data_IF_720771239261
#
_entry.id   IF_720771239261
#
_cell.length_a   1.000
_cell.length_b   1.000
_cell.length_c   1.000
_cell.angle_alpha   90.00
_cell.angle_beta   90.00
_cell.angle_gamma   90.00
#
_symmetry.space_group_name_H-M   'P 1'
#
loop_
_entity.id
_entity.type
_entity.pdbx_description
1 polymer ?
#
# COMPACT_ATOMS: atom_id res chain seq x y z
N UNK A 1 20.86 -10.38 -0.43
CA UNK A 1 19.59 -10.43 -0.86
C UNK A 1 18.67 -9.81 -0.34
N UNK A 2 18.10 -8.92 -0.91
CA UNK A 2 16.78 -8.28 -0.08
C UNK A 2 15.55 -9.64 0.23
N UNK A 3 15.31 -9.12 1.33
CA UNK A 3 14.45 -10.18 2.01
C UNK A 3 13.32 -9.89 1.64
N UNK A 4 12.67 -11.37 0.94
CA UNK A 4 11.08 -10.99 1.05
C UNK A 4 9.84 -10.64 1.40
N UNK A 5 8.97 -9.90 1.03
CA UNK A 5 7.87 -8.79 2.06
C UNK A 5 6.55 -9.12 1.70
N UNK A 6 6.08 -9.85 3.14
CA UNK A 6 4.95 -10.11 3.32
C UNK A 6 3.95 -9.30 3.58
N UNK A 7 3.01 -8.48 2.88
CA UNK A 7 1.78 -7.79 3.35
C UNK A 7 0.60 -8.76 3.88
N UNK A 8 0.53 -8.07 5.48
CA UNK A 8 -0.88 -8.73 5.85
C UNK A 8 -1.77 -8.16 6.10
N UNK A 9 -3.23 -8.11 5.35
CA UNK A 9 -4.63 -6.75 5.53
C UNK A 9 -5.19 -7.07 6.70
N UNK A 10 -5.70 -5.77 7.81
CA UNK A 10 -7.15 -6.28 8.15
C UNK A 10 -7.88 -6.16 7.35
N UNK A 11 -9.04 -6.96 6.98
CA UNK A 11 -10.02 -6.51 6.11
C UNK A 11 -11.16 -5.67 6.46
N UNK A 12 -11.33 -5.75 7.95
CA UNK A 12 -12.57 -5.53 8.45
C UNK A 12 -12.09 -4.00 8.80
N UNK A 13 -10.86 -3.68 9.41
CA UNK A 13 -10.54 -2.47 9.66
C UNK A 13 -10.30 -1.59 8.53
N UNK A 14 -9.54 -1.94 7.52
CA UNK A 14 -9.65 -1.51 6.06
C UNK A 14 -10.74 -1.14 5.16
N UNK A 15 -12.05 -1.94 5.51
CA UNK A 15 -13.36 -1.63 4.79
C UNK A 15 -13.90 -0.82 5.48
N UNK A 16 -13.89 -0.86 7.25
CA UNK A 16 -14.76 0.59 8.16
C UNK A 16 -14.23 1.98 7.55
N UNK A 17 -12.84 1.85 7.49
CA UNK A 17 -12.25 2.94 7.23
C UNK A 17 -12.36 3.58 5.33
N UNK A 18 -12.18 2.62 4.77
CA UNK A 18 -13.07 3.25 3.13
C UNK A 18 -14.66 3.55 3.57
N UNK A 19 -15.14 2.89 4.47
CA UNK A 19 -16.82 3.06 4.86
C UNK A 19 -16.96 5.05 4.72
N UNK A 20 -16.01 5.11 5.68
CA UNK A 20 -16.10 6.40 6.47
C UNK A 20 -15.49 7.69 5.56
N UNK A 21 -14.84 7.38 5.04
CA UNK A 21 -13.47 8.36 4.29
C UNK A 21 -14.27 8.18 2.83
N UNK A 22 -15.18 7.71 2.38
CA UNK A 22 -15.91 7.53 1.04
C UNK A 22 -17.12 8.49 1.36
N UNK A 23 -18.03 9.46 0.86
CA UNK A 23 -19.54 9.37 0.88
C UNK A 23 -20.60 8.48 0.33
N UNK A 24 -21.59 8.18 0.69
CA UNK A 24 -21.93 7.05 0.47
C UNK A 24 -22.44 7.07 -1.10
N UNK A 25 -21.60 6.63 -1.88
CA UNK A 25 -21.83 6.10 -3.24
C UNK A 25 -22.82 4.82 -3.91
N UNK A 26 -23.32 4.97 -4.89
CA UNK A 26 -24.44 3.83 -5.49
C UNK A 26 -24.20 3.67 -6.61
N UNK A 27 -24.11 2.23 -7.38
CA UNK A 27 -24.12 2.41 -8.71
C UNK A 27 -26.13 2.59 -8.84
N UNK A 28 -25.92 2.60 -10.20
CA UNK A 28 -27.80 2.58 -11.34
C UNK A 28 -28.85 1.68 -10.53
N UNK A 29 -28.70 0.32 -9.93
CA UNK A 29 -29.21 -0.15 -9.29
C UNK A 29 -29.73 0.15 -8.10
N UNK A 30 -28.63 1.30 -7.39
CA UNK A 30 -29.12 1.31 -6.09
C UNK A 30 -28.14 1.10 -5.06
N UNK A 31 -27.11 -0.03 -5.43
CA UNK A 31 -26.42 -0.75 -4.72
C UNK A 31 -25.29 -0.02 -4.32
N UNK A 32 -25.38 -0.01 -2.93
CA UNK A 32 -24.16 1.12 -1.90
C UNK A 32 -22.49 0.63 -2.15
N UNK A 33 -21.96 1.13 -2.64
CA UNK A 33 -20.42 0.57 -3.12
C UNK A 33 -19.09 1.39 -2.39
N UNK A 34 -19.23 2.29 -1.93
CA UNK A 34 -18.21 3.68 -1.38
C UNK A 34 -17.05 2.62 -0.66
N UNK A 35 -17.89 1.65 0.22
CA UNK A 35 -16.46 1.05 1.19
C UNK A 35 -15.77 0.26 0.19
N UNK A 36 -15.88 -0.43 -1.07
CA UNK A 36 -15.56 -1.16 -1.78
C UNK A 36 -14.69 -0.48 -2.60
N UNK A 37 -15.00 0.33 -3.14
CA UNK A 37 -14.54 1.50 -3.82
C UNK A 37 -13.14 1.41 -3.39
N UNK A 38 -13.06 2.34 -1.85
CA UNK A 38 -12.45 3.23 -1.08
C UNK A 38 -11.53 1.60 -1.14
N UNK A 39 -11.91 0.67 -0.20
CA UNK A 39 -11.17 -0.39 -0.18
C UNK A 39 -10.11 -0.54 -1.22
N UNK A 40 -10.41 -0.95 -2.36
CA UNK A 40 -10.10 -1.55 -3.54
C UNK A 40 -8.61 -0.60 -3.76
N UNK A 41 -9.04 0.76 -3.67
CA UNK A 41 -7.93 2.00 -3.91
C UNK A 41 -6.93 1.78 -2.77
N UNK A 42 -7.39 1.97 -1.65
CA UNK A 42 -6.40 1.64 -0.72
C UNK A 42 -5.11 0.57 -1.14
N UNK A 43 -6.27 -0.82 -1.25
CA UNK A 43 -5.30 -2.14 -1.58
C UNK A 43 -4.06 -1.85 -2.95
N UNK A 44 -4.90 -1.38 -4.09
CA UNK A 44 -3.54 -1.02 -4.94
C UNK A 44 -2.92 0.07 -4.39
N UNK A 45 -3.21 0.76 -3.89
CA UNK A 45 -2.02 1.56 -3.44
C UNK A 45 -1.00 1.05 -2.63
N UNK A 46 -1.34 0.65 -2.10
CA UNK A 46 -0.12 -0.91 -0.96
C UNK A 46 0.21 -1.64 -1.65
N UNK A 47 -0.49 -2.17 -2.83
CA UNK A 47 0.44 -2.91 -3.61
C UNK A 47 1.61 -1.98 -4.37
N UNK A 48 1.18 -0.95 -5.22
CA UNK A 48 2.19 -0.26 -5.98
C UNK A 48 3.23 0.16 -5.00
N UNK A 49 2.96 0.54 -3.70
CA UNK A 49 3.97 1.67 -2.99
C UNK A 49 4.88 0.66 -2.27
N UNK A 50 4.06 -0.76 -2.04
CA UNK A 50 5.15 -1.37 -1.21
C UNK A 50 5.35 -2.77 -1.50
N UNK A 51 5.12 -3.14 -2.73
CA UNK A 51 5.28 -4.58 -4.25
C UNK A 51 5.49 -5.51 -3.25
N UNK A 52 4.04 -6.11 -2.65
CA UNK A 52 4.53 -7.44 -1.89
C UNK A 52 5.19 -8.22 -2.39
N UNK A 53 5.79 -9.28 -2.27
CA UNK A 53 6.14 -10.75 -2.97
C UNK A 53 4.72 -11.71 -2.04
N UNK A 54 4.44 -11.58 -0.95
CA UNK A 54 2.98 -12.31 -0.57
C UNK A 54 2.46 -11.21 0.12
N UNK A 55 0.84 -11.81 0.19
CA UNK A 55 0.02 -11.23 0.27
C UNK A 55 -1.21 -11.82 1.01
N UNK A 56 -2.00 -11.32 2.46
CA UNK A 56 -3.68 -11.82 2.69
C UNK A 56 -4.12 -10.87 3.28
N UNK A 57 -5.40 -11.53 3.29
CA UNK A 57 -6.54 -10.82 3.90
C UNK A 57 -7.09 -11.35 4.86
N UNK A 58 -7.17 -10.89 6.10
CA UNK A 58 -8.26 -11.54 7.39
C UNK A 58 -9.03 -10.91 7.86
N UNK A 59 -10.38 -11.64 7.88
CA UNK A 59 -11.90 -10.80 8.39
C UNK A 59 -11.92 -11.74 9.21
N UNK A 60 -12.76 -10.78 10.10
CA UNK A 60 -13.46 -11.46 11.40
C UNK A 60 -14.85 -12.38 10.64
N UNK A 61 -14.78 -13.52 11.56
CA UNK A 61 -16.13 -14.67 11.30
C UNK A 61 -16.69 -14.86 12.67
N UNK A 62 -17.73 -14.48 12.79
CA UNK A 62 -18.49 -14.41 14.03
C UNK A 62 -18.24 -13.30 15.23
N UNK A 63 -18.17 -13.84 16.08
CA UNK A 63 -17.66 -13.39 17.67
C UNK A 63 -16.68 -14.20 18.27
N UNK A 64 -15.67 -13.57 18.82
CA UNK A 64 -14.26 -14.48 19.32
C UNK A 64 -15.17 -15.34 20.87
N UNK A 65 -14.85 -16.98 20.42
CA UNK A 65 -15.42 -17.59 21.98
C UNK A 65 -14.67 -17.55 23.11
N UNK A 66 -12.85 -17.40 22.86
CA UNK A 66 -11.91 -17.18 24.01
C UNK A 66 -12.57 -16.04 24.87
N UNK A 67 -12.57 -14.99 24.26
CA UNK A 67 -12.41 -13.25 24.62
C UNK A 67 -14.32 -13.45 25.85
N UNK A 68 -14.76 -14.05 24.88
CA UNK A 68 -16.30 -13.61 25.62
C UNK A 68 -16.63 -15.08 26.53
N UNK A 69 -16.26 -16.09 26.35
CA UNK A 69 -15.93 -17.25 27.49
C UNK A 69 -15.59 -16.48 28.96
N UNK A 70 -14.07 -15.41 29.03
CA UNK A 70 -13.73 -15.02 30.01
C UNK A 70 -14.13 -13.72 30.45
N UNK A 71 -14.82 -13.27 29.30
CA UNK A 71 -15.82 -11.78 29.94
C UNK A 71 -16.44 -10.91 29.04
N UNK A 72 -18.05 -12.00 29.35
CA UNK A 72 -19.01 -11.55 28.52
C UNK A 72 -19.32 -10.17 28.04
N UNK A 73 -18.47 -9.04 28.81
CA UNK A 73 -19.45 -7.51 28.25
C UNK A 73 -18.16 -7.43 26.87
N UNK A 74 -17.09 -8.05 26.96
CA UNK A 74 -16.25 -7.62 25.92
C UNK A 74 -16.89 -7.33 25.00
N UNK A 75 -16.30 -6.34 23.93
CA UNK A 75 -16.91 -5.80 22.74
C UNK A 75 -18.52 -5.69 22.85
N UNK A 76 -19.54 -5.79 23.72
CA UNK A 76 -20.92 -5.29 24.02
C UNK A 76 -21.63 -4.13 23.44
N UNK A 77 -20.65 -3.01 24.02
CA UNK A 77 -21.18 -1.37 24.01
C UNK A 77 -21.21 -0.79 22.31
N UNK A 78 -19.70 -2.30 21.17
CA UNK A 78 -19.37 -1.85 20.14
C UNK A 78 -20.73 -1.46 18.92
N UNK A 79 -20.98 -0.91 18.38
CA UNK A 79 -22.07 -0.26 17.45
C UNK A 79 -21.92 -1.75 16.40
N UNK A 80 -22.94 -2.45 16.02
CA UNK A 80 -22.54 -3.09 14.51
C UNK A 80 -22.68 -2.46 13.49
N UNK A 81 -21.92 -3.40 12.60
CA UNK A 81 -21.81 -2.85 11.27
C UNK A 81 -23.07 -2.11 10.85
N UNK A 82 -22.33 -1.22 10.33
CA UNK A 82 -23.56 -0.48 9.10
C UNK A 82 -24.16 -1.17 8.12
N UNK A 83 -25.67 -1.01 8.45
CA UNK A 83 -26.64 -1.39 7.63
C UNK A 83 -25.85 -1.16 5.51
N UNK A 84 -25.21 -0.44 5.47
CA UNK A 84 -24.86 0.22 4.44
C UNK A 84 -23.74 -0.45 3.77
N UNK A 85 -23.00 -1.22 5.01
CA UNK A 85 -21.51 -1.17 4.97
C UNK A 85 -21.87 -3.36 4.51
N UNK A 86 -22.69 -3.88 5.58
CA UNK A 86 -22.29 -5.24 5.64
C UNK A 86 -23.00 -6.01 3.80
N UNK A 87 -23.59 -5.84 2.82
CA UNK A 87 -23.46 -5.76 1.73
C UNK A 87 -22.45 -5.86 0.99
N UNK A 88 -21.48 -4.52 1.14
CA UNK A 88 -20.05 -4.29 0.54
C UNK A 88 -19.25 -5.67 1.16
N UNK A 89 -19.23 -6.15 2.05
CA UNK A 89 -18.27 -6.87 2.91
C UNK A 89 -18.57 -8.00 1.77
N UNK A 90 -19.27 -8.50 1.20
CA UNK A 90 -19.52 -9.48 0.28
C UNK A 90 -18.62 -8.90 -1.44
N UNK A 91 -19.36 -7.57 -1.66
CA UNK A 91 -18.70 -7.33 -2.50
C UNK A 91 -16.45 -7.18 -2.75
N UNK A 92 -16.51 -6.89 -1.24
CA UNK A 92 -14.79 -6.79 -1.08
C UNK A 92 -14.25 -8.13 -1.61
N UNK A 93 -14.61 -9.07 -0.44
CA UNK A 93 -14.44 -10.37 -1.08
C UNK A 93 -14.35 -10.90 -2.21
N UNK A 94 -15.77 -10.97 -3.24
CA UNK A 94 -15.57 -10.88 -4.40
C UNK A 94 -14.27 -10.17 -5.29
N UNK A 95 -14.18 -9.09 -4.88
CA UNK A 95 -13.51 -8.18 -5.85
C UNK A 95 -11.85 -9.41 -5.27
N UNK A 96 -11.61 -9.41 -3.50
CA UNK A 96 -10.36 -9.88 -3.76
C UNK A 96 -10.25 -11.34 -4.05
N UNK A 97 -10.89 -12.10 -4.37
CA UNK A 97 -11.28 -13.32 -5.00
C UNK A 97 -11.00 -13.06 -6.65
N UNK A 98 -11.65 -12.15 -7.81
CA UNK A 98 -10.99 -11.73 -8.64
C UNK A 98 -9.58 -11.21 -9.14
N UNK A 99 -8.96 -10.69 -7.77
CA UNK A 99 -7.61 -10.42 -7.56
C UNK A 99 -6.21 -11.67 -7.74
N UNK A 100 -7.20 -12.37 -7.02
CA UNK A 100 -6.61 -14.17 -6.54
C UNK A 100 -5.53 -14.08 -4.90
N UNK A 101 -6.56 -12.73 -4.57
CA UNK A 101 -5.82 -12.39 -3.14
C UNK A 101 -6.39 -13.45 -1.94
N UNK A 102 -5.59 -14.34 -1.72
CA UNK A 102 -5.85 -15.34 -0.36
C UNK A 102 -6.83 -14.60 1.10
N UNK A 103 -7.92 -14.57 1.05
CA UNK A 103 -8.63 -14.75 2.38
C UNK A 103 -9.13 -15.53 3.31
N UNK A 104 -8.73 -15.08 4.72
CA UNK A 104 -8.46 -15.93 5.66
C UNK A 104 -9.96 -15.81 7.02
N UNK A 105 -10.66 -16.64 7.52
CA UNK A 105 -11.76 -16.31 8.15
C UNK A 105 -11.68 -17.25 8.57
N UNK A 106 -11.40 -17.54 10.13
CA UNK A 106 -11.69 -19.01 11.01
C UNK A 106 -12.90 -18.24 12.11
N UNK A 107 -13.46 -19.37 12.53
CA UNK A 107 -14.92 -19.13 13.40
C UNK A 107 -14.23 -19.60 14.98
N UNK A 108 -14.50 -18.43 15.72
CA UNK A 108 -14.32 -18.19 17.30
C UNK A 108 -13.21 -17.75 17.31
N UNK A 109 -12.06 -17.00 16.44
CA UNK A 109 -11.38 -15.89 16.30
C UNK A 109 -11.42 -14.62 15.40
N UNK A 110 -10.63 -13.90 15.76
CA UNK A 110 -10.57 -12.61 15.42
C UNK A 110 -9.40 -12.38 14.10
N UNK A 111 -10.03 -11.46 13.37
CA UNK A 111 -9.00 -11.08 12.05
C UNK A 111 -7.79 -10.78 12.79
N UNK A 112 -7.31 -10.46 14.04
CA UNK A 112 -6.10 -9.44 14.69
C UNK A 112 -5.20 -11.09 15.20
N UNK A 113 -6.07 -12.00 15.42
CA UNK A 113 -5.75 -13.59 16.07
C UNK A 113 -5.07 -14.37 14.66
N UNK A 114 -5.48 -14.20 13.78
CA UNK A 114 -5.32 -14.38 12.22
C UNK A 114 -4.04 -13.77 12.18
N UNK A 115 -3.94 -12.46 11.93
CA UNK A 115 -2.89 -11.60 11.72
C UNK A 115 -1.38 -11.84 12.25
N UNK A 116 -1.96 -12.08 13.94
CA UNK A 116 -0.43 -12.23 14.65
C UNK A 116 -0.29 -13.57 14.53
N UNK A 117 -0.75 -15.18 14.12
CA UNK A 117 -0.66 -16.30 13.79
C UNK A 117 0.06 -16.20 12.20
N UNK A 118 -0.67 -15.57 11.00
CA UNK A 118 0.40 -15.36 10.00
C UNK A 118 1.70 -14.73 10.09
N UNK A 119 1.72 -13.38 10.83
CA UNK A 119 3.15 -12.70 10.97
C UNK A 119 3.90 -13.74 11.73
N UNK A 120 3.71 -14.44 12.54
CA UNK A 120 4.90 -15.25 13.55
C UNK A 120 5.26 -16.39 12.59
N UNK A 121 4.33 -16.76 11.39
CA UNK A 121 4.91 -17.69 10.46
C UNK A 121 5.47 -17.00 9.39
N UNK A 122 5.25 -15.94 8.67
CA UNK A 122 6.06 -15.08 7.86
C UNK A 122 7.65 -14.99 8.82
N UNK A 123 7.47 -14.32 9.79
CA UNK A 123 9.02 -14.45 10.62
C UNK A 123 9.85 -16.00 11.02
N UNK A 124 9.27 -17.04 10.95
CA UNK A 124 9.67 -18.09 10.94
C UNK A 124 10.29 -18.81 9.41
N UNK A 125 10.06 -17.67 8.28
CA UNK A 125 10.27 -18.26 7.19
C UNK A 125 11.75 -16.83 6.92
N UNK A 126 11.49 -15.68 7.72
CA UNK A 126 12.73 -15.17 6.98
C UNK A 126 12.01 -13.73 6.91
N UNK A 127 10.82 -13.57 6.10
CA UNK A 127 10.22 -12.35 5.86
C UNK A 127 10.47 -11.51 6.26
N UNK A 128 9.86 -10.17 5.59
CA UNK A 128 9.95 -9.38 6.07
C UNK A 128 8.18 -8.92 6.30
N UNK A 129 8.05 -8.43 7.42
CA UNK A 129 6.05 -8.66 7.08
C UNK A 129 5.77 -7.32 7.49
N UNK A 130 4.08 -6.71 6.91
CA UNK A 130 4.14 -5.53 7.01
C UNK A 130 2.56 -5.76 7.27
N UNK A 131 2.20 -5.19 8.31
CA UNK A 131 0.77 -5.19 9.21
C UNK A 131 -0.03 -4.13 8.25
N UNK A 132 -1.05 -4.10 8.01
CA UNK A 132 -1.75 -2.84 7.54
C UNK A 132 -2.99 -2.75 7.94
N UNK A 133 -3.80 -2.00 9.29
CA UNK A 133 -4.52 -2.21 10.09
C UNK A 133 -5.18 -0.29 10.55
N UNK A 134 -6.06 -0.24 10.77
CA UNK A 134 -6.64 1.12 11.79
C UNK A 134 -6.74 1.06 13.28
N UNK A 135 -6.66 -0.25 13.15
CA UNK A 135 -5.65 -0.58 14.79
C UNK A 135 -5.00 -0.49 15.54
N UNK A 136 -4.97 -0.27 16.85
CA UNK A 136 -3.48 -0.09 17.69
C UNK A 136 -3.30 -1.19 18.21
N UNK A 137 -3.86 -2.22 18.38
CA UNK A 137 -3.61 -3.42 19.19
C UNK A 137 -2.70 -4.33 18.19
N UNK A 138 -2.48 -4.23 16.91
CA UNK A 138 -1.26 -4.78 16.24
C UNK A 138 -0.11 -4.30 16.56
N UNK A 139 0.39 -3.20 16.90
CA UNK A 139 1.38 -2.77 17.41
C UNK A 139 2.34 -3.49 18.25
N UNK A 140 1.32 -4.34 19.22
CA UNK A 140 2.03 -5.40 20.05
C UNK A 140 2.78 -6.22 19.45
N UNK A 141 2.18 -6.51 17.80
CA UNK A 141 3.21 -7.64 16.86
C UNK A 141 4.35 -7.14 16.41
N UNK A 142 4.80 -5.99 16.36
CA UNK A 142 6.21 -4.95 16.08
C UNK A 142 7.20 -6.26 16.59
N UNK A 143 7.88 -6.35 15.34
CA UNK A 143 9.20 -6.77 15.85
C UNK A 143 10.58 -6.24 15.08
N UNK A 144 11.66 -7.03 14.82
CA UNK A 144 12.55 -6.59 13.54
C UNK A 144 12.44 -6.92 12.45
N UNK A 145 11.68 -7.72 12.10
CA UNK A 145 11.07 -8.27 11.12
C UNK A 145 9.56 -7.83 10.57
N UNK A 146 9.16 -7.14 11.65
CA UNK A 146 7.49 -7.17 11.63
C UNK A 146 7.35 -5.51 11.99
N UNK A 147 6.55 -4.54 10.61
CA UNK A 147 6.26 -3.16 11.05
C UNK A 147 4.93 -3.04 10.98
N UNK A 148 3.92 -2.24 11.26
CA UNK A 148 2.67 -2.17 11.24
C UNK A 148 2.65 -0.64 10.51
N UNK A 149 1.63 -0.82 9.33
CA UNK A 149 1.70 1.05 8.54
C UNK A 149 -0.06 0.83 8.85
N UNK A 150 0.15 2.02 9.85
CA UNK A 150 -1.46 2.10 10.39
C UNK A 150 -2.06 3.50 9.62
N UNK A 151 -3.18 2.76 9.27
CA UNK A 151 -4.32 4.26 8.50
C UNK A 151 -5.15 5.30 9.20
N UNK A 152 -4.43 6.80 9.20
CA UNK A 152 -4.65 7.08 10.04
C UNK A 152 -6.12 7.86 9.88
N UNK A 153 -6.30 8.58 8.72
CA UNK A 153 -7.17 9.13 8.06
C UNK A 153 -7.51 9.37 6.67
N UNK A 154 -8.43 8.96 6.57
CA UNK A 154 -8.91 8.10 4.47
C UNK A 154 -7.67 7.46 3.87
N UNK A 155 -7.11 7.84 2.88
CA UNK A 155 -6.95 6.69 1.94
C UNK A 155 -4.94 7.05 1.74
N UNK A 156 -4.60 8.38 2.40
CA UNK A 156 -3.99 9.32 1.74
C UNK A 156 -2.41 9.04 2.93
N UNK A 157 -2.89 9.62 4.16
CA UNK A 157 -1.73 8.97 5.20
C UNK A 157 -2.01 8.08 5.73
N UNK A 158 -0.95 7.38 5.65
CA UNK A 158 -0.22 6.17 6.00
C UNK A 158 1.22 6.38 7.50
N UNK A 159 0.84 5.77 8.55
CA UNK A 159 1.60 6.34 9.41
C UNK A 159 2.96 4.56 9.69
N UNK A 160 3.56 4.57 9.48
CA UNK A 160 4.77 3.41 10.06
C UNK A 160 5.27 3.67 11.66
N UNK A 161 4.87 2.49 12.00
CA UNK A 161 5.30 1.72 13.27
C UNK A 161 6.10 1.02 13.08
N UNK A 162 7.38 1.16 13.67
CA UNK A 162 8.63 0.03 13.88
C UNK A 162 9.07 0.23 15.35
N UNK A 163 9.99 -0.70 16.01
CA UNK A 163 10.65 -0.58 17.09
C UNK A 163 10.70 0.64 17.39
N UNK A 164 11.28 1.19 17.02
CA UNK A 164 12.18 3.05 17.15
C UNK A 164 10.36 3.90 17.53
N UNK A 165 9.77 3.82 16.39
CA UNK A 165 8.30 5.06 16.30
C UNK A 165 7.70 4.28 17.65
N UNK A 166 7.69 2.82 18.18
CA UNK A 166 6.68 2.71 19.13
C UNK A 166 7.52 3.07 20.64
N UNK A 167 9.15 3.33 20.44
CA UNK A 167 10.17 4.16 21.74
C UNK A 167 9.67 5.10 21.53
N UNK A 168 9.80 5.90 20.82
CA UNK A 168 9.42 7.41 21.04
C UNK A 168 8.48 8.44 21.30
N UNK A 169 7.38 7.27 20.51
CA UNK A 169 5.87 7.65 20.84
C UNK A 169 5.30 7.69 22.16
N UNK A 170 5.28 5.93 22.76
CA UNK A 170 5.17 5.37 24.10
C UNK A 170 6.52 5.29 25.02
N UNK A 171 7.35 5.26 24.74
CA UNK A 171 8.69 5.14 25.72
C UNK A 171 8.50 3.69 25.90
N UNK A 172 7.90 2.98 25.51
CA UNK A 172 8.12 1.40 26.08
C UNK A 172 8.32 0.53 24.53
N UNK A 173 8.28 -0.53 24.69
CA UNK A 173 9.00 -2.07 23.81
C UNK A 173 7.14 -2.59 23.22
N UNK A 174 7.62 -3.26 21.93
CA UNK A 174 6.05 -4.09 21.56
C UNK A 174 5.47 -4.85 22.60
N UNK A 175 6.21 -5.59 23.21
CA UNK A 175 5.30 -6.46 24.41
C UNK A 175 4.67 -5.60 25.22
N UNK A 176 5.45 -4.19 25.56
CA UNK A 176 4.57 -3.86 26.65
C UNK A 176 3.02 -2.24 26.54
N UNK A 177 2.81 -2.76 24.93
CA UNK A 177 1.75 -2.54 24.83
C UNK A 177 0.26 -3.38 24.97
N UNK A 178 0.21 -4.29 25.40
CA UNK A 178 -0.51 -5.25 26.08
C UNK A 178 -0.38 -4.81 27.47
N UNK A 179 0.62 -4.40 28.03
CA UNK A 179 0.82 -4.41 29.76
C UNK A 179 -0.16 -2.68 29.81
N UNK A 180 -0.22 -2.29 28.95
CA UNK A 180 -0.90 -0.59 28.68
C UNK A 180 -2.04 -0.92 28.62
N UNK A 181 -2.64 -1.49 28.09
CA UNK A 181 -4.17 -2.10 27.67
C UNK A 181 -4.98 -2.40 28.76
N UNK A 182 -3.63 -3.36 29.06
CA UNK A 182 -4.28 -3.82 30.78
C UNK A 182 -3.98 -3.27 31.96
N UNK A 183 -3.19 -1.57 32.24
CA UNK A 183 -3.41 -1.32 32.94
C UNK A 183 -4.53 -0.24 32.71
N UNK A 184 -4.91 0.72 31.45
CA UNK A 184 -5.24 2.03 31.22
C UNK A 184 -7.18 1.26 30.69
N UNK A 185 -7.08 0.04 30.82
CA UNK A 185 -8.61 -0.79 29.87
C UNK A 185 -8.58 -0.03 28.25
N UNK A 186 -9.40 -0.61 27.51
CA UNK A 186 -10.11 0.13 26.33
C UNK A 186 -11.89 0.21 26.61
N UNK A 187 -12.20 1.58 26.02
CA UNK A 187 -13.29 1.51 26.22
C UNK A 187 -14.01 1.31 24.76
N UNK A 188 -13.25 0.95 23.56
CA UNK A 188 -13.63 0.36 21.70
C UNK A 188 -14.22 -1.05 22.28
N UNK A 189 -13.52 -1.65 23.03
CA UNK A 189 -13.91 -3.49 23.08
C UNK A 189 -14.10 -3.10 24.51
N UNK A 190 -14.31 -2.41 25.55
CA UNK A 190 -15.08 -2.81 26.87
C UNK A 190 -14.25 -3.62 27.29
N UNK A 191 -13.22 -3.34 27.22
CA UNK A 191 -11.75 -3.91 28.11
C UNK A 191 -11.55 -3.00 29.36
N UNK A 192 -11.81 -3.39 31.18
CA UNK A 192 -12.26 -2.78 31.93
C UNK A 192 -10.66 -1.97 32.77
N UNK A 193 -9.52 -2.36 32.10
CA UNK A 193 -8.39 -1.72 33.01
C UNK A 193 -8.98 -1.57 34.64
N UNK A 194 -7.34 -1.13 35.10
CA UNK A 194 -7.72 -0.42 36.47
C UNK A 194 -8.19 0.88 36.50
N UNK A 195 -8.78 0.75 37.68
CA UNK A 195 -9.95 2.00 37.71
C UNK A 195 -8.91 3.72 38.13
N UNK A 196 -9.05 4.34 37.04
CA UNK A 196 -8.17 5.65 37.74
C UNK A 196 -6.55 5.66 37.59
N UNK A 197 -6.37 4.81 36.99
CA UNK A 197 -5.04 4.64 36.03
C UNK A 197 -5.34 4.87 34.45
N UNK A 198 -5.17 6.24 33.73
CA UNK A 198 -5.03 6.42 32.46
C UNK A 198 -3.60 6.08 31.73
N UNK A 199 -3.88 6.19 30.58
CA UNK A 199 -2.25 6.07 29.56
C UNK A 199 -0.95 6.90 30.54
N UNK A 200 -1.49 7.83 30.74
CA UNK A 200 0.20 8.40 31.10
C UNK A 200 0.59 8.04 32.47
N UNK A 201 -0.17 7.65 33.83
CA UNK A 201 0.22 6.35 34.77
C UNK A 201 0.89 5.21 34.20
N UNK A 202 0.03 4.57 33.85
CA UNK A 202 0.64 3.29 32.90
C UNK A 202 1.79 3.54 32.64
N UNK A 203 2.24 4.30 31.43
CA UNK A 203 3.61 4.65 30.88
C UNK A 203 4.36 4.89 31.46
N UNK A 204 3.89 6.07 32.46
CA UNK A 204 4.81 5.81 33.85
C UNK A 204 5.44 4.46 34.56
N UNK A 205 4.63 4.37 35.29
CA UNK A 205 4.73 2.84 35.73
C UNK A 205 5.52 1.13 34.83
N UNK A 206 5.15 1.18 33.75
CA UNK A 206 5.85 0.27 32.52
C UNK A 206 7.43 0.68 32.19
N UNK A 207 7.43 2.04 31.83
CA UNK A 207 8.69 2.73 31.90
C UNK A 207 9.46 2.54 33.41
N UNK A 208 9.39 2.27 34.07
CA UNK A 208 9.79 1.44 35.89
C UNK A 208 10.08 0.52 35.94
N UNK A 209 8.89 -0.52 35.57
CA UNK A 209 8.66 -1.54 35.92
C UNK A 209 8.88 -2.73 35.14
N UNK A 210 8.87 -2.28 33.91
CA UNK A 210 8.46 -3.02 32.66
C UNK A 210 7.21 -4.20 32.47
N UNK A 211 6.71 -4.35 32.80
CA UNK A 211 5.55 -5.07 33.01
C UNK A 211 4.36 -5.00 33.72
N UNK A 212 3.19 -5.49 33.91
CA UNK A 212 2.25 -5.48 34.73
C UNK A 212 2.64 -6.31 36.04
N UNK A 213 3.11 -7.79 35.69
CA UNK A 213 3.59 -8.85 36.73
C UNK A 213 4.47 -7.94 37.51
N UNK A 214 5.40 -7.06 37.15
CA UNK A 214 6.84 -6.39 38.08
C UNK A 214 6.32 -5.70 38.73
N UNK A 215 5.15 -4.80 38.75
CA UNK A 215 4.37 -3.87 39.22
C UNK A 215 3.74 -4.46 40.35
N UNK A 216 2.93 -5.59 39.97
CA UNK A 216 2.36 -6.24 40.63
C UNK A 216 2.99 -6.90 41.91
N UNK A 217 4.53 -7.22 41.45
CA UNK A 217 4.96 -7.73 43.09
C UNK A 217 6.24 -6.74 43.34
N UNK A 218 5.79 -5.59 43.13
CA UNK A 218 6.69 -4.42 43.84
C UNK A 218 5.52 -3.27 44.74
N UNK A 219 4.62 -3.74 44.75
CA UNK A 219 3.08 -2.62 45.39
C UNK A 219 3.46 -1.93 46.25
N UNK A 220 3.99 -2.51 47.59
CA UNK A 220 4.74 -2.09 48.77
C UNK A 220 5.89 -0.73 48.76
N UNK A 221 6.34 -0.25 47.38
CA UNK A 221 7.18 0.32 46.89
C UNK A 221 6.87 1.79 46.17
N UNK A 222 5.19 1.39 46.10
CA UNK A 222 4.65 2.47 45.90
C UNK A 222 4.46 3.98 46.45
N UNK A 223 5.08 5.03 46.86
CA UNK A 223 5.68 5.85 47.70
C UNK A 223 3.90 6.89 48.00
N UNK A 224 2.84 6.78 46.49
CA UNK A 224 1.48 7.23 46.37
C UNK A 224 0.57 5.64 46.79
N UNK A 225 0.35 6.24 48.58
CA UNK A 225 -0.70 4.74 49.41
C UNK A 225 -1.66 4.62 48.11
N UNK A 226 -2.58 6.08 47.75
CA UNK A 226 -3.75 5.59 47.14
C UNK A 226 -3.74 5.18 45.48
N UNK A 227 -2.86 4.80 45.30
CA UNK A 227 -2.37 4.57 43.64
C UNK A 227 -1.61 2.78 43.88
N UNK A 228 -0.80 2.76 44.97
CA UNK A 228 -0.53 1.28 45.15
C UNK A 228 -2.13 0.07 45.74
N UNK A 229 -2.84 1.08 46.58
CA UNK A 229 -4.12 0.30 47.06
C UNK A 229 -4.67 0.09 46.22
N UNK A 230 -4.65 0.65 44.87
CA UNK A 230 -5.83 0.55 43.69
C UNK A 230 -5.30 -0.11 43.09
N UNK A 231 -4.20 -0.55 42.36
CA UNK A 231 -3.74 -1.52 42.08
C UNK A 231 -3.16 -2.51 42.99
N UNK A 232 -2.89 -2.77 44.04
CA UNK A 232 -3.42 -4.41 45.59
C UNK A 232 -5.21 -4.63 44.99
N UNK A 233 -6.20 -3.75 44.75
CA UNK A 233 -7.75 -4.03 45.19
C UNK A 233 -8.01 -4.78 43.32
N UNK A 234 -6.97 -4.23 42.44
CA UNK A 234 -7.32 -4.81 40.73
C UNK A 234 -6.42 -4.94 39.96
N UNK A 235 -5.86 -6.02 41.32
CA UNK A 235 -4.86 -6.92 40.45
C UNK A 235 -5.67 -8.13 39.57
N UNK A 236 -6.44 -8.77 39.56
CA UNK A 236 -7.09 -9.45 38.74
C UNK A 236 -7.58 -8.76 37.91
N UNK A 237 -8.24 -7.78 37.81
CA UNK A 237 -8.86 -7.11 36.97
C UNK A 237 -8.02 -6.30 35.51
N UNK A 238 -6.21 -5.75 35.90
CA UNK A 238 -5.15 -5.36 35.36
C UNK A 238 -4.86 -6.83 34.64
N UNK A 239 -5.17 -8.30 35.44
CA UNK A 239 -4.26 -9.62 34.52
C UNK A 239 -5.46 -9.75 33.51
N UNK A 240 -7.01 -9.56 33.74
CA UNK A 240 -7.97 -10.04 32.98
C UNK A 240 -7.99 -8.72 31.54
N UNK A 241 -7.97 -7.84 32.12
CA UNK A 241 -7.47 -6.87 30.95
C UNK A 241 -6.25 -7.23 29.84
N UNK A 242 -5.59 -7.22 30.52
CA UNK A 242 -4.06 -8.06 29.61
C UNK A 242 -4.12 -8.77 28.95
N UNK A 243 -5.07 -9.84 29.14
CA UNK A 243 -4.63 -11.10 28.48
C UNK A 243 -6.34 -10.99 27.69
N UNK A 244 -7.71 -10.41 27.75
CA UNK A 244 -8.49 -9.70 26.61
C UNK A 244 -7.48 -9.21 25.60
N UNK A 245 -6.35 -7.99 25.84
CA UNK A 245 -6.31 -7.04 24.77
C UNK A 245 -4.71 -8.05 24.13
N UNK A 246 -4.70 -9.42 24.60
CA UNK A 246 -3.47 -10.01 23.92
C UNK A 246 -4.21 -10.48 22.35
N UNK A 247 -3.31 -10.63 21.56
CA UNK A 247 -3.50 -11.29 20.34
C UNK A 247 -3.06 -12.63 20.57
N UNK A 248 -3.58 -13.55 20.06
CA UNK A 248 -3.54 -14.74 19.83
C UNK A 248 -2.56 -15.27 18.82
N UNK A 249 -1.47 -15.78 18.67
CA UNK A 249 -0.66 -15.36 17.71
C UNK A 249 -0.48 -16.98 17.31
N UNK A 250 -1.30 -18.07 17.73
CA UNK A 250 -1.18 -19.56 17.22
C UNK A 250 -2.98 -20.25 17.18
N UNK A 251 -3.40 -19.37 15.72
CA UNK A 251 -4.45 -20.07 15.59
C UNK A 251 -4.01 -21.52 14.19
N UNK A 252 -4.39 -22.06 14.28
CA UNK A 252 -4.37 -22.95 13.05
C UNK A 252 -4.81 -23.29 12.18
N UNK A 253 -3.81 -22.78 11.21
CA UNK A 253 -4.41 -22.31 9.87
C UNK A 253 -3.50 -22.92 8.53
N UNK A 254 -4.00 -23.39 7.36
CA UNK A 254 -3.48 -23.95 6.37
C UNK A 254 -2.77 -22.62 5.80
N UNK A 255 -1.52 -22.84 6.44
CA UNK A 255 -0.46 -21.14 5.84
C UNK A 255 0.69 -21.93 4.46
N UNK A 256 0.47 -21.82 3.18
CA UNK A 256 1.96 -22.39 2.33
C UNK A 256 2.13 -21.10 1.68
N UNK A 257 3.58 -21.18 1.40
CA UNK A 257 3.91 -19.76 0.44
C UNK A 257 3.43 -19.55 -1.09
N UNK A 258 3.30 -20.67 -1.81
CA UNK A 258 2.63 -21.08 -2.95
C UNK A 258 0.92 -20.24 -2.79
N UNK A 259 0.17 -20.48 -1.73
CA UNK A 259 -0.94 -19.88 -1.54
C UNK A 259 -0.96 -18.28 -1.67
N UNK A 260 0.21 -17.61 -0.60
CA UNK A 260 0.15 -16.02 -0.13
C UNK A 260 0.98 -15.91 -0.87
N UNK A 261 1.98 -16.32 -2.19
CA UNK A 261 2.73 -15.43 -2.85
C UNK A 261 1.52 -14.98 -4.12
N UNK A 262 2.04 -13.61 -4.49
CA UNK A 262 1.49 -12.70 -5.06
C UNK A 262 0.92 -13.34 -7.03
N UNK A 263 0.06 -13.12 -7.29
CA UNK A 263 -0.49 -13.79 -8.53
C UNK A 263 -1.38 -13.02 -9.30
N UNK A 264 -1.72 -13.22 -10.71
CA UNK A 264 -1.71 -11.65 -11.42
C UNK A 264 -3.57 -12.13 -11.24
N UNK A 265 -4.26 -10.84 -11.44
CA UNK A 265 -5.97 -10.84 -11.23
C UNK A 265 -6.21 -11.73 -12.30
N UNK A 266 -7.41 -12.13 -12.08
CA UNK A 266 -8.64 -12.96 -12.94
C UNK A 266 -9.23 -11.63 -14.03
N UNK A 267 -8.33 -11.12 -14.98
CA UNK A 267 -8.87 -10.35 -15.36
C UNK A 267 -10.14 -9.83 -15.87
N UNK A 268 -10.72 -11.16 -16.79
CA UNK A 268 -11.74 -11.41 -17.02
C UNK A 268 -13.02 -10.88 -15.70
N UNK A 269 -12.86 -11.87 -14.85
CA UNK A 269 -13.92 -11.92 -13.91
C UNK A 269 -13.49 -10.15 -13.10
N UNK A 270 -12.53 -9.66 -12.94
CA UNK A 270 -12.41 -8.36 -12.32
C UNK A 270 -13.24 -7.58 -12.82
N UNK A 271 -12.35 -7.04 -14.54
CA UNK A 271 -13.16 -6.57 -15.12
C UNK A 271 -14.56 -6.31 -14.88
N UNK A 272 -15.76 -7.73 -15.37
CA UNK A 272 -16.70 -7.78 -15.53
C UNK A 272 -17.36 -6.99 -13.74
N UNK A 273 -16.97 -7.18 -12.83
CA UNK A 273 -17.16 -6.60 -11.54
C UNK A 273 -16.93 -5.50 -11.40
N UNK A 274 -16.05 -4.99 -12.03
CA UNK A 274 -15.87 -3.77 -12.33
C UNK A 274 -17.06 -2.72 -12.99
N UNK A 275 -17.31 -3.43 -13.85
CA UNK A 275 -18.34 -2.75 -14.32
C UNK A 275 -19.57 -3.17 -14.37
N UNK A 276 -20.01 -4.09 -13.46
CA UNK A 276 -21.74 -3.94 -12.54
C UNK A 276 -21.17 -3.59 -11.71
N UNK A 277 -20.11 -2.88 -10.97
CA UNK A 277 -19.88 -1.78 -9.86
C UNK A 277 -20.01 -0.49 -10.16
N UNK A 278 -20.27 -0.08 -11.43
CA UNK A 278 -19.48 1.23 -11.88
C UNK A 278 -17.94 1.92 -11.79
N UNK A 279 -17.14 1.24 -11.23
CA UNK A 279 -15.93 1.44 -10.56
C UNK A 279 -14.92 1.90 -12.28
N UNK A 280 -15.67 3.00 -13.04
CA UNK A 280 -15.28 3.08 -14.20
C UNK A 280 -13.68 3.70 -14.42
N UNK A 281 -12.78 4.04 -13.29
CA UNK A 281 -11.90 4.51 -13.29
C UNK A 281 -10.96 3.54 -12.96
N UNK A 282 -11.48 2.86 -11.71
CA UNK A 282 -10.61 1.03 -11.96
C UNK A 282 -10.70 0.77 -13.00
N UNK A 283 -11.50 0.03 -13.90
CA UNK A 283 -11.92 -0.46 -15.04
C UNK A 283 -10.66 -0.06 -16.13
N UNK A 284 -10.62 1.61 -16.15
CA UNK A 284 -10.00 2.33 -17.06
C UNK A 284 -8.58 1.90 -17.03
N UNK A 285 -8.27 1.48 -15.55
CA UNK A 285 -6.75 1.61 -15.37
C UNK A 285 -6.26 -0.51 -15.41
N UNK A 286 -7.17 -1.15 -15.10
CA UNK A 286 -7.02 -2.52 -15.77
C UNK A 286 -6.85 -2.92 -17.24
N UNK A 287 -7.69 -1.80 -17.94
CA UNK A 287 -7.29 -1.90 -19.43
C UNK A 287 -6.01 -1.20 -19.93
N UNK A 288 -5.49 -0.57 -19.33
CA UNK A 288 -4.44 -0.02 -19.30
C UNK A 288 -3.09 -1.12 -19.28
N UNK A 289 -3.14 -1.51 -18.25
CA UNK A 289 -2.29 -2.71 -17.85
C UNK A 289 -2.69 -3.72 -18.53
N UNK A 290 -4.02 -4.51 -19.40
CA UNK A 290 -4.04 -5.25 -20.33
C UNK A 290 -3.57 -5.30 -21.42
N UNK A 291 -3.63 -3.71 -22.03
CA UNK A 291 -3.21 -3.61 -23.56
C UNK A 291 -1.83 -4.20 -23.07
N UNK A 292 -1.18 -5.25 -23.84
CA UNK A 292 0.50 -5.34 -24.10
C UNK A 292 0.83 -4.22 -25.09
N UNK A 293 1.98 -3.64 -24.80
CA UNK A 293 2.43 -3.41 -25.99
C UNK A 293 2.63 -4.03 -26.96
N UNK A 294 2.29 -4.88 -27.75
CA UNK A 294 1.84 -5.58 -28.86
C UNK A 294 2.26 -4.71 -29.95
N UNK A 295 3.07 -3.94 -29.87
CA UNK A 295 3.81 -3.40 -30.59
C UNK A 295 4.36 -5.03 -31.56
N UNK A 296 3.74 -5.38 -32.27
CA UNK A 296 4.27 -6.11 -33.65
C UNK A 296 5.67 -5.45 -34.17
N UNK A 297 6.98 -5.83 -33.52
CA UNK A 297 8.13 -5.09 -34.02
C UNK A 297 8.54 -5.54 -35.31
N UNK A 298 8.07 -5.26 -36.24
CA UNK A 298 8.42 -5.51 -37.49
C UNK A 298 8.89 -4.10 -37.87
N UNK A 299 9.73 -3.48 -36.84
CA UNK A 299 10.47 -1.97 -37.68
C UNK A 299 11.89 -2.96 -37.89
N UNK A 300 11.89 -3.10 -39.30
CA UNK A 300 13.10 -2.89 -39.65
C UNK A 300 13.60 -1.33 -39.82
N UNK A 301 13.86 -1.10 -38.54
CA UNK A 301 14.34 0.51 -38.50
C UNK A 301 15.98 0.37 -38.25
N UNK A 302 16.36 1.30 -39.80
CA UNK A 302 17.85 1.62 -39.94
C UNK A 302 18.50 1.78 -38.70
N UNK A 303 19.96 1.38 -38.30
CA UNK A 303 20.68 1.67 -37.28
C UNK A 303 21.47 2.79 -38.14
N UNK A 304 21.22 4.39 -37.25
CA UNK A 304 22.28 5.09 -38.41
C UNK A 304 23.27 5.42 -37.08
N UNK A 305 25.16 5.11 -37.42
CA UNK A 305 26.01 4.84 -36.31
C UNK A 305 26.53 6.23 -36.43
N UNK A 306 26.06 7.01 -37.79
CA UNK A 306 27.26 8.45 -37.64
C UNK A 306 25.96 9.24 -37.80
N UNK A 307 26.59 10.67 -37.95
CA UNK A 307 25.26 11.74 -37.97
C UNK A 307 25.38 12.03 -39.81
N UNK A 308 26.72 11.98 -40.33
CA UNK A 308 26.66 12.44 -41.59
C UNK A 308 25.13 10.98 -42.42
N UNK A 309 25.23 9.81 -41.86
CA UNK A 309 24.39 8.54 -42.74
C UNK A 309 22.70 9.34 -42.29
N UNK A 310 22.77 10.12 -41.30
CA UNK A 310 21.07 10.84 -40.96
C UNK A 310 21.05 11.95 -42.12
N UNK A 311 22.23 12.46 -42.09
CA UNK A 311 21.43 13.53 -43.46
C UNK A 311 21.77 13.08 -44.67
N UNK A 312 21.90 12.29 -44.85
CA UNK A 312 21.94 11.64 -46.33
C UNK A 312 20.78 10.81 -46.34
N UNK A 313 20.05 10.58 -45.44
CA UNK A 313 18.54 10.01 -45.33
C UNK A 313 17.57 10.54 -45.38
N UNK A 314 17.80 12.20 -44.65
CA UNK A 314 17.04 13.04 -44.39
C UNK A 314 16.48 13.93 -45.94
N UNK A 315 17.77 14.00 -46.45
CA UNK A 315 18.15 15.00 -47.83
C UNK A 315 17.23 13.97 -49.17
N UNK A 316 17.10 12.61 -48.52
CA UNK A 316 16.97 12.12 -50.09
C UNK A 316 15.16 11.76 -49.70
N UNK A 317 15.04 11.72 -48.75
CA UNK A 317 12.96 11.85 -48.50
C UNK A 317 12.52 13.34 -48.41
N UNK A 318 10.99 13.10 -48.96
CA UNK A 318 10.25 14.61 -48.97
C UNK A 318 9.04 14.48 -47.11
N UNK A 319 10.11 14.68 -46.89
CA UNK A 319 9.42 15.04 -45.25
C UNK A 319 7.88 15.73 -44.97
N UNK A 320 7.17 15.14 -44.92
CA UNK A 320 5.81 15.15 -44.50
C UNK A 320 5.60 15.39 -43.00
N UNK A 321 6.30 14.44 -42.17
CA UNK A 321 5.57 14.66 -40.60
C UNK A 321 7.48 13.98 -40.26
N UNK A 322 7.74 14.53 -38.93
CA UNK A 322 8.91 13.81 -38.02
C UNK A 322 8.53 13.42 -36.80
N UNK A 323 8.77 12.40 -36.69
CA UNK A 323 8.53 11.76 -35.29
C UNK A 323 9.48 11.73 -34.83
N UNK A 324 10.10 12.11 -33.47
CA UNK A 324 11.53 11.82 -32.26
C UNK A 324 10.74 11.33 -30.86
N UNK A 325 11.62 10.59 -30.97
CA UNK A 325 11.71 10.29 -29.26
C UNK A 325 13.51 10.06 -29.09
N UNK A 326 13.99 10.28 -27.70
CA UNK A 326 14.87 10.19 -26.86
C UNK A 326 15.14 9.90 -25.86
N UNK A 327 15.99 9.07 -25.39
CA UNK A 327 16.44 8.90 -23.30
C UNK A 327 17.92 9.74 -23.62
N UNK A 328 17.76 9.92 -21.97
CA UNK A 328 18.39 10.78 -21.67
C UNK A 328 19.16 10.11 -20.01
N UNK A 329 20.30 10.26 -19.99
CA UNK A 329 21.21 10.15 -18.62
C UNK A 329 20.87 10.07 -17.28
N UNK A 330 19.79 11.37 -17.42
CA UNK A 330 19.75 12.08 -15.74
C UNK A 330 18.20 12.30 -15.60
N UNK A 331 17.96 12.35 -14.23
CA UNK A 331 16.97 12.97 -14.06
C UNK A 331 16.28 14.33 -13.85
N UNK A 332 17.80 15.26 -14.20
CA UNK A 332 17.68 16.73 -14.53
C UNK A 332 18.01 17.03 -16.20
N UNK A 333 16.63 17.19 -16.64
CA UNK A 333 16.57 17.66 -17.90
C UNK A 333 17.43 18.87 -18.04
N UNK A 334 18.04 19.50 -17.31
CA UNK A 334 18.88 21.06 -18.03
C UNK A 334 20.45 20.56 -18.05
N UNK A 335 20.69 19.25 -17.01
CA UNK A 335 22.36 18.85 -17.62
C UNK A 335 22.54 17.24 -17.78
N UNK A 336 21.35 16.88 -18.02
CA UNK A 336 21.44 15.48 -18.56
C UNK A 336 22.05 15.35 -20.51
N UNK A 337 22.10 14.12 -20.80
CA UNK A 337 22.50 13.74 -22.28
C UNK A 337 21.66 13.05 -22.94
N UNK A 338 21.87 13.35 -23.82
CA UNK A 338 20.49 12.33 -24.80
C UNK A 338 21.75 11.43 -24.80
N UNK A 339 21.42 9.92 -25.01
CA UNK A 339 22.10 8.82 -24.86
C UNK A 339 21.26 8.02 -26.30
N UNK A 340 20.48 7.95 -26.42
CA UNK A 340 19.97 7.77 -27.73
C UNK A 340 19.00 8.67 -28.42
N UNK A 341 18.75 7.73 -29.87
CA UNK A 341 17.30 9.28 -30.52
C UNK A 341 16.98 8.10 -31.64
N UNK A 342 15.44 8.34 -31.06
CA UNK A 342 14.61 7.39 -32.88
C UNK A 342 14.35 8.42 -33.23
N UNK A 343 14.35 8.45 -34.74
CA UNK A 343 13.38 8.84 -35.56
C UNK A 343 12.64 8.35 -36.19
N UNK A 344 11.26 8.48 -36.48
CA UNK A 344 10.26 8.28 -37.67
C UNK A 344 10.55 9.21 -38.49
N UNK A 345 10.61 8.92 -40.25
CA UNK A 345 10.32 9.86 -41.22
C UNK A 345 9.08 9.42 -41.96
N UNK A 346 8.25 9.21 -42.17
CA UNK A 346 7.01 8.86 -43.46
C UNK A 346 7.05 7.49 -43.18
N UNK A 347 6.69 6.87 -42.14
CA UNK A 347 6.69 5.67 -41.62
C UNK A 347 7.81 4.41 -41.69
N UNK A 348 9.62 5.14 -41.76
CA UNK A 348 10.76 4.47 -41.91
C UNK A 348 11.04 4.98 -40.71
N UNK A 349 11.80 4.32 -39.73
CA UNK A 349 12.15 4.29 -38.47
C UNK A 349 13.92 4.13 -38.52
N UNK A 350 14.68 4.88 -37.82
CA UNK A 350 15.93 5.38 -37.44
C UNK A 350 15.88 5.56 -36.53
N UNK A 351 17.30 4.69 -35.69
CA UNK A 351 17.74 4.61 -34.82
C UNK A 351 18.99 4.56 -34.02
N UNK A 352 19.49 5.86 -33.37
CA UNK A 352 20.76 6.16 -33.10
C UNK A 352 20.88 5.59 -31.81
N UNK A 353 21.62 4.13 -31.74
CA UNK A 353 22.07 4.12 -30.40
C UNK A 353 22.64 4.76 -29.01
N UNK A 354 23.56 4.95 -29.59
CA UNK A 354 24.69 6.00 -29.01
C UNK A 354 24.73 7.28 -29.75
N UNK A 355 24.20 8.74 -29.03
CA UNK A 355 24.46 10.14 -28.98
C UNK A 355 25.44 10.46 -28.40
N UNK A 356 26.93 10.67 -29.20
CA UNK A 356 28.41 10.98 -28.42
C UNK A 356 28.35 12.57 -28.43
N UNK A 357 27.17 13.30 -29.41
CA UNK A 357 27.54 14.35 -29.13
C UNK A 357 26.41 15.41 -30.52
N UNK A 358 24.78 15.81 -29.64
CA UNK A 358 23.29 16.11 -29.59
C UNK A 358 23.86 17.11 -30.65
N UNK A 359 24.44 17.97 -30.07
CA UNK A 359 25.07 19.37 -30.98
C UNK A 359 24.80 18.98 -32.79
N UNK A 360 25.41 17.64 -32.65
CA UNK A 360 25.49 17.41 -34.42
C UNK A 360 24.09 17.00 -35.11
N UNK A 361 23.71 16.20 -34.53
CA UNK A 361 22.34 15.64 -34.58
C UNK A 361 21.08 16.96 -34.99
N UNK A 362 21.37 17.32 -33.40
CA UNK A 362 20.10 18.75 -33.74
C UNK A 362 20.56 19.27 -34.70
N UNK A 363 22.28 19.61 -34.92
CA UNK A 363 21.73 20.65 -36.27
C UNK A 363 21.30 20.50 -37.46
N UNK A 364 21.60 18.92 -37.92
CA UNK A 364 21.18 18.16 -39.26
C UNK A 364 19.39 18.21 -38.88
N UNK A 365 18.87 18.26 -37.89
CA UNK A 365 17.25 18.01 -37.60
C UNK A 365 16.77 19.50 -37.74
N UNK A 366 17.74 20.85 -37.75
CA UNK A 366 17.07 21.90 -37.78
C UNK A 366 16.33 22.91 -38.61
N UNK A 367 16.69 22.53 -39.84
CA UNK A 367 15.94 22.72 -41.23
C UNK A 367 14.18 22.44 -40.94
N UNK A 368 14.11 21.19 -40.07
CA UNK A 368 12.78 20.43 -40.51
C UNK A 368 12.10 20.64 -38.96
N UNK A 369 12.77 20.57 -37.96
CA UNK A 369 12.23 21.02 -37.19
C UNK A 369 11.34 22.87 -36.93
N UNK A 370 12.59 23.41 -37.45
CA UNK A 370 11.95 24.73 -37.49
C UNK A 370 10.85 25.45 -38.61
N UNK A 371 11.07 23.83 -39.59
CA UNK A 371 9.66 24.45 -41.02
C UNK A 371 7.88 24.16 -39.94
N UNK A 372 7.63 25.31 -39.98
CA UNK A 372 6.31 24.81 -39.36
C UNK A 372 5.01 24.23 -40.53
N UNK A 373 5.35 24.07 -41.76
CA UNK A 373 4.86 22.95 -42.48
C UNK A 373 5.06 21.48 -42.23
N UNK A 374 6.05 20.96 -41.52
CA UNK A 374 6.65 19.79 -41.27
C UNK A 374 5.94 19.43 -39.69
N UNK A 375 4.64 18.44 -39.53
CA UNK A 375 4.45 18.23 -38.41
C UNK A 375 5.74 17.74 -37.54
N UNK A 376 5.71 17.89 -36.15
CA UNK A 376 6.40 17.25 -35.35
C UNK A 376 5.15 16.44 -34.87
N UNK A 377 5.79 15.36 -33.76
CA UNK A 377 5.19 14.59 -32.60
C UNK A 377 6.41 14.27 -32.28
N UNK A 378 6.04 13.91 -30.73
CA UNK A 378 6.99 13.08 -29.77
C UNK A 378 5.89 12.82 -28.98
N UNK A 379 6.57 11.94 -27.56
CA UNK A 379 5.74 11.73 -26.60
C UNK A 379 5.86 12.75 -25.15
N UNK A 380 7.24 13.46 -25.32
CA UNK A 380 7.69 14.21 -24.14
C UNK A 380 7.75 15.79 -24.92
N UNK A 381 7.03 16.43 -25.27
CA UNK A 381 6.97 17.86 -25.86
C UNK A 381 7.97 18.83 -24.95
N UNK A 382 7.89 18.53 -23.54
CA UNK A 382 8.53 19.96 -22.83
C UNK A 382 9.99 19.47 -22.92
N UNK A 383 10.36 18.32 -22.45
CA UNK A 383 11.95 17.79 -22.54
C UNK A 383 12.19 18.01 -23.98
N UNK A 384 11.61 17.73 -24.85
CA UNK A 384 12.46 17.85 -26.07
C UNK A 384 12.27 19.56 -26.37
N UNK A 385 11.98 20.53 -26.09
CA UNK A 385 11.98 22.14 -25.79
C UNK A 385 13.42 22.21 -25.06
N UNK A 386 13.51 21.44 -23.96
CA UNK A 386 14.47 21.90 -22.93
C UNK A 386 15.87 21.51 -23.79
N UNK A 387 15.74 20.17 -24.38
CA UNK A 387 17.34 19.74 -25.29
C UNK A 387 17.46 20.31 -26.74
N UNK A 388 16.07 21.29 -27.25
CA UNK A 388 16.62 21.52 -28.31
C UNK A 388 16.89 23.07 -28.14
N UNK A 389 16.39 23.53 -27.03
CA UNK A 389 16.59 24.84 -26.55
C UNK A 389 17.96 25.41 -26.54
N UNK A 390 18.64 24.33 -26.00
CA UNK A 390 19.96 24.10 -25.50
C UNK A 390 21.31 24.08 -26.67
N UNK A 391 20.20 23.59 -27.83
CA UNK A 391 21.31 24.17 -29.18
C UNK A 391 21.16 24.64 -30.13
N UNK A 392 20.11 25.37 -29.60
CA UNK A 392 19.09 26.90 -29.58
C UNK A 392 19.09 26.09 -31.46
N UNK A 393 17.80 25.70 -31.16
CA UNK A 393 16.75 25.11 -31.99
C UNK A 393 15.56 25.16 -31.63
N UNK A 394 14.60 25.87 -32.39
CA UNK A 394 13.13 26.04 -32.44
C UNK A 394 12.05 25.68 -32.98
N UNK A 395 11.35 24.64 -32.19
CA UNK A 395 10.39 23.63 -32.78
C UNK A 395 9.11 24.38 -33.30
N UNK A 396 8.94 24.85 -34.25
CA UNK A 396 7.66 25.37 -34.95
C UNK A 396 6.36 24.89 -35.67
N UNK A 397 6.62 23.59 -36.11
CA UNK A 397 5.47 22.55 -36.24
C UNK A 397 4.85 21.67 -35.18
N UNK A 398 5.12 21.58 -34.21
CA UNK A 398 4.57 20.78 -32.94
C UNK A 398 2.58 20.60 -33.14
N UNK A 399 2.38 19.24 -33.26
CA UNK A 399 0.81 19.02 -33.31
C UNK A 399 0.69 18.80 -31.57
N UNK A 400 -0.43 19.33 -31.36
CA UNK A 400 -0.88 18.96 -30.02
C UNK A 400 -2.35 17.93 -29.92
#
# INVERSE_FOLDING_TARGET
MDKEKFVIIDGNSLANRAFYAIPLLSNKQGVITNAAYGFTNMLMKIFNDEKPDYLAVAFDKGRSVFRHTIFKDYKAQRKGMPDELRPQMKIIKDILEAMNIPIFEEEGYEADDLIGSMVKWGEKQGWENLIVTGDRDALQLVSKQTRVLFTKKGISELEVYDIETIKEKYNLTPAQIVDLKGLMGDASDNIPGVPGVGEKTALKLLSEYDSIENILENLDDFQGKKLGERLRDNKDMAILSKNLATIFCCVEMELDADTLRVKKPDYEKLSSLYEELEFRNLLKNLIQEEKPLTCNLNSTGLIISHPKDLKEVLEKENIKELTIYFKYDSNDAQKGRIISLAIMVNKQSFYIPQVYDFHLYAKILKPYLEDDRIPIVTYDAKLLYVFLGREKVNIKGMKW
#
